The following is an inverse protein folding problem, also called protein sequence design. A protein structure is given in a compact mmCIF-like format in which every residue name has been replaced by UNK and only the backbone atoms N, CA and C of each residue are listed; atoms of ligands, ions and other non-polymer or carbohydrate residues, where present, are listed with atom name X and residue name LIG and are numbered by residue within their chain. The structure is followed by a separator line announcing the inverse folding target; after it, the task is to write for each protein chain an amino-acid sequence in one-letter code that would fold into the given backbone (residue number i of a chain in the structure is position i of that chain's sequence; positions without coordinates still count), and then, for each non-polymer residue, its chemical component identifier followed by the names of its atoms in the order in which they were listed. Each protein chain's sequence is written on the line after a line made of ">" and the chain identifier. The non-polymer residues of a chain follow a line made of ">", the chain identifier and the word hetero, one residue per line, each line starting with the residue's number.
data_IF_364502264199
#
_entry.id   IF_364502264199
#
_cell.length_a   1.000
_cell.length_b   1.000
_cell.length_c   1.000
_cell.angle_alpha   90.00
_cell.angle_beta   90.00
_cell.angle_gamma   90.00
#
_symmetry.space_group_name_H-M   'P 1'
#
loop_
_entity.id
_entity.type
_entity.pdbx_description
1 polymer ?
#
# COMPACT_ATOMS: atom_id res chain seq x y z
N UNK A 1 15.26 -10.52 7.69
CA UNK A 1 16.09 -10.68 6.46
C UNK A 1 14.88 -9.87 5.93
N UNK A 2 15.16 -8.94 4.61
CA UNK A 2 14.35 -8.66 3.82
C UNK A 2 15.31 -8.93 2.09
N UNK A 3 14.41 -8.86 0.79
CA UNK A 3 15.09 -9.28 -0.29
C UNK A 3 14.28 -8.06 -1.06
N UNK A 4 15.03 -7.85 -2.48
CA UNK A 4 14.19 -6.71 -2.94
C UNK A 4 13.17 -7.13 -3.72
N UNK A 5 12.13 -6.36 -4.14
CA UNK A 5 11.08 -6.49 -5.13
C UNK A 5 10.95 -5.18 -5.70
N UNK A 6 10.54 -5.71 -7.08
CA UNK A 6 10.16 -4.46 -8.13
C UNK A 6 8.30 -4.64 -8.55
N UNK A 7 8.03 -3.90 -8.50
CA UNK A 7 6.68 -3.53 -8.80
C UNK A 7 6.79 -3.60 -10.60
N UNK A 8 5.44 -4.35 -10.55
CA UNK A 8 5.16 -4.83 -11.94
C UNK A 8 3.69 -4.14 -12.60
N UNK A 9 2.67 -4.30 -11.24
CA UNK A 9 1.40 -3.64 -11.56
C UNK A 9 0.65 -3.04 -9.89
N UNK A 10 -0.01 -2.24 -10.20
CA UNK A 10 -0.96 -1.68 -9.06
C UNK A 10 -2.09 -1.42 -9.73
N UNK A 11 -3.49 -1.95 -8.86
CA UNK A 11 -4.81 -0.48 -9.05
C UNK A 11 -5.23 -0.70 -7.58
N UNK A 12 -4.96 0.68 -6.79
CA UNK A 12 -5.05 0.97 -6.26
C UNK A 12 -6.43 2.04 -5.97
N UNK A 13 -7.67 1.73 -5.21
CA UNK A 13 -8.75 2.36 -5.52
C UNK A 13 -8.87 3.09 -3.90
N UNK A 14 -8.99 4.40 -3.50
CA UNK A 14 -9.62 4.41 -2.14
C UNK A 14 -10.74 5.54 -3.03
N UNK A 15 -11.58 3.99 -1.61
CA UNK A 15 -12.96 5.04 -1.34
C UNK A 15 -13.36 6.38 -1.10
N UNK A 16 -14.53 7.62 -1.64
CA UNK A 16 -14.43 8.51 -1.36
C UNK A 16 -14.75 8.25 0.65
N UNK A 17 -15.73 7.43 0.78
CA UNK A 17 -15.70 7.22 2.36
C UNK A 17 -14.61 6.67 3.11
N UNK A 18 -13.99 5.77 2.51
CA UNK A 18 -12.34 5.77 3.22
C UNK A 18 -11.93 6.31 3.09
N UNK A 19 -11.91 7.95 2.38
CA UNK A 19 -10.82 9.04 2.52
C UNK A 19 -11.57 9.51 3.71
N UNK A 20 -12.43 9.26 4.18
CA UNK A 20 -13.61 10.39 4.79
C UNK A 20 -13.02 10.13 6.42
N UNK A 21 -13.42 8.21 6.53
CA UNK A 21 -12.61 7.32 7.55
C UNK A 21 -11.51 7.47 7.75
N UNK A 22 -10.38 7.41 6.70
CA UNK A 22 -9.15 8.05 7.14
C UNK A 22 -8.59 9.47 7.50
N UNK A 23 -9.72 10.28 7.06
CA UNK A 23 -9.10 11.72 7.72
C UNK A 23 -10.09 12.32 8.49
N UNK A 24 -10.84 10.98 9.50
CA UNK A 24 -11.47 10.81 10.93
C UNK A 24 -10.70 9.65 11.60
N UNK A 25 -10.12 8.94 11.56
CA UNK A 25 -9.51 7.98 12.30
C UNK A 25 -8.02 8.27 12.70
N UNK A 26 -7.59 9.88 11.73
CA UNK A 26 -6.07 9.94 11.57
C UNK A 26 -6.38 11.58 12.36
N UNK A 27 -6.83 11.68 13.39
CA UNK A 27 -6.46 12.95 14.05
C UNK A 27 -4.55 12.81 14.26
N UNK A 28 -4.28 13.02 13.11
CA UNK A 28 -2.51 13.53 13.53
C UNK A 28 -1.52 12.33 12.54
N UNK A 29 -2.42 12.15 11.27
CA UNK A 29 -1.88 11.32 10.07
C UNK A 29 -1.86 12.11 9.05
N UNK A 30 -0.38 12.22 8.54
CA UNK A 30 0.20 12.76 7.26
C UNK A 30 0.32 11.99 6.13
N UNK A 31 -0.30 11.78 5.22
CA UNK A 31 -0.22 10.89 3.82
C UNK A 31 1.96 10.71 3.85
N UNK A 32 2.22 12.01 3.93
CA UNK A 32 3.42 12.36 3.58
C UNK A 32 4.60 11.34 4.60
N UNK A 33 3.97 10.74 5.85
CA UNK A 33 4.28 9.82 6.11
C UNK A 33 4.70 8.40 6.09
N UNK A 34 3.66 7.88 4.83
CA UNK A 34 4.34 6.56 3.93
C UNK A 34 5.40 6.45 3.18
N UNK A 35 5.99 5.95 3.99
CA UNK A 35 7.67 5.19 3.20
C UNK A 35 7.03 4.52 1.68
N UNK A 36 6.37 4.19 1.23
CA UNK A 36 6.14 3.44 0.24
C UNK A 36 5.59 3.41 -0.98
N UNK A 37 4.15 4.49 -0.10
CA UNK A 37 3.15 5.11 -1.14
C UNK A 37 3.28 6.56 -0.74
N UNK A 38 2.51 7.44 -1.75
CA UNK A 38 2.18 8.79 -1.91
C UNK A 38 0.60 8.77 -2.54
N UNK A 39 -0.23 9.94 -1.63
CA UNK A 39 -1.40 10.42 -2.58
C UNK A 39 -1.52 11.63 -2.83
N UNK A 40 -1.50 11.42 -4.14
CA UNK A 40 -2.40 12.54 -5.26
C UNK A 40 -3.06 11.98 -5.81
N UNK A 41 -4.00 13.34 -6.36
CA UNK A 41 -5.11 13.58 -7.00
C UNK A 41 -6.30 12.40 -6.70
N UNK A 42 -6.50 12.19 -5.52
CA UNK A 42 -7.25 11.17 -5.04
C UNK A 42 -7.15 9.61 -5.18
N UNK A 43 -5.54 9.25 -5.89
CA UNK A 43 -4.89 8.13 -6.01
C UNK A 43 -4.27 7.76 -4.87
N UNK A 44 -3.57 6.68 -4.77
CA UNK A 44 -2.54 5.88 -3.49
C UNK A 44 -1.67 5.41 -4.92
N UNK A 45 -0.20 5.82 -4.54
CA UNK A 45 0.77 5.06 -5.82
C UNK A 45 2.00 4.90 -5.14
N UNK A 46 2.58 3.29 -5.29
CA UNK A 46 3.93 3.13 -4.94
C UNK A 46 5.01 4.32 -4.89
N UNK A 47 6.36 4.64 -4.05
CA UNK A 47 6.95 5.66 -4.45
C UNK A 47 8.05 5.48 -5.09
N UNK A 48 8.76 4.10 -4.78
CA UNK A 48 9.88 3.21 -5.25
C UNK A 48 9.30 1.97 -5.95
N UNK A 49 9.38 1.61 -7.42
CA UNK A 49 9.10 0.66 -8.08
C UNK A 49 10.08 -0.63 -7.74
N UNK A 50 11.47 -0.57 -6.77
CA UNK A 50 12.17 -1.14 -6.22
C UNK A 50 12.69 -0.89 -5.01
N UNK A 51 12.35 -1.69 -3.86
CA UNK A 51 12.45 -1.39 -2.61
C UNK A 51 12.35 -2.67 -2.20
N UNK A 52 13.10 -2.74 -0.39
CA UNK A 52 13.42 -4.06 0.25
C UNK A 52 12.18 -4.59 0.82
N UNK A 53 11.56 -5.60 0.17
CA UNK A 53 10.67 -5.97 1.14
C UNK A 53 11.19 -6.29 2.65
N UNK A 54 10.26 -5.77 3.77
CA UNK A 54 10.27 -5.82 5.10
C UNK A 54 8.93 -5.71 5.76
N UNK A 55 9.46 -6.75 7.15
CA UNK A 55 7.72 -6.13 7.87
C UNK A 55 6.86 -4.93 7.90
N UNK A 56 7.80 -3.93 7.81
CA UNK A 56 7.06 -2.66 8.01
C UNK A 56 6.42 -2.15 6.64
N UNK A 57 6.79 -2.69 5.43
CA UNK A 57 5.90 -2.43 4.34
C UNK A 57 4.86 -3.34 4.42
N UNK A 58 4.52 -4.63 4.72
CA UNK A 58 2.93 -5.27 4.91
C UNK A 58 2.54 -4.73 5.85
N UNK A 59 2.74 -4.24 7.04
CA UNK A 59 2.23 -3.40 8.33
C UNK A 59 1.64 -1.95 7.36
N UNK A 60 1.95 -1.42 6.07
CA UNK A 60 1.71 -0.18 5.89
C UNK A 60 0.91 -1.09 4.85
N UNK A 61 0.33 -1.99 4.37
CA UNK A 61 -0.37 -2.23 3.50
C UNK A 61 -1.83 -2.48 4.32
N UNK A 62 -1.52 -3.52 5.35
CA UNK A 62 -2.04 -3.82 6.51
C UNK A 62 -3.02 -2.56 7.13
N UNK A 63 -2.21 -1.41 7.25
CA UNK A 63 -3.11 0.09 7.39
C UNK A 63 -3.49 0.82 6.39
N UNK A 64 -3.06 0.60 5.07
CA UNK A 64 -3.91 0.84 4.03
C UNK A 64 -5.28 0.28 3.65
N UNK A 65 -5.47 -1.30 3.80
CA UNK A 65 -6.14 -2.47 4.09
C UNK A 65 -7.45 -1.56 4.82
N UNK A 66 -7.50 -1.27 5.90
CA UNK A 66 -7.73 -1.13 6.98
C UNK A 66 -8.38 0.31 7.15
N UNK A 67 -7.54 1.11 6.59
CA UNK A 67 -8.70 2.64 5.77
C UNK A 67 -9.15 2.70 4.96
N UNK A 68 -9.21 1.52 3.95
CA UNK A 68 -10.30 1.07 3.35
C UNK A 68 -10.07 1.30 1.62
N UNK A 69 -8.67 1.41 1.90
CA UNK A 69 -8.24 0.86 0.21
C UNK A 69 -8.45 -0.23 -0.48
N UNK A 70 -8.54 -0.54 -1.17
CA UNK A 70 -9.23 -1.68 -1.86
C UNK A 70 -7.85 -2.04 -3.42
N UNK A 71 -7.35 -3.13 -3.49
CA UNK A 71 -6.94 -3.37 -4.68
C UNK A 71 -5.94 -4.84 -4.95
N UNK A 72 -4.96 -4.58 -5.75
CA UNK A 72 -3.85 -5.45 -5.73
C UNK A 72 -2.33 -4.82 -5.86
N UNK A 73 -1.65 -5.47 -5.63
CA UNK A 73 -0.06 -4.99 -5.60
C UNK A 73 0.58 -6.54 -6.01
N UNK A 74 0.96 -6.36 -7.88
CA UNK A 74 1.87 -7.40 -8.37
C UNK A 74 3.62 -6.87 -8.44
N UNK A 75 4.23 -7.60 -7.47
CA UNK A 75 5.96 -7.48 -7.55
C UNK A 75 6.63 -8.72 -7.60
N UNK A 76 7.64 -8.48 -8.67
CA UNK A 76 8.60 -9.89 -8.96
C UNK A 76 9.96 -9.88 -7.92
N UNK A 77 10.21 -10.66 -6.83
CA UNK A 77 11.30 -11.01 -6.61
C UNK A 77 13.01 -11.04 -7.33
N UNK A 78 13.79 -11.25 -6.99
CA UNK A 78 15.40 -11.02 -7.16
C UNK A 78 15.57 -12.53 -8.35
N UNK A 79 14.97 -13.75 -7.27
CA UNK A 79 15.59 -14.77 -7.75
C UNK A 79 13.67 -15.47 -8.64
N UNK A 80 13.19 -14.34 -9.34
CA UNK A 80 12.07 -14.58 -9.85
C UNK A 80 10.64 -15.19 -9.26
N UNK A 81 10.76 -14.79 -8.00
CA UNK A 81 9.49 -14.71 -7.11
C UNK A 81 8.17 -14.02 -7.74
N UNK A 82 7.01 -14.51 -7.17
CA UNK A 82 5.95 -13.47 -7.63
C UNK A 82 5.45 -13.32 -6.42
N UNK A 83 5.01 -11.79 -5.90
CA UNK A 83 4.15 -11.55 -4.91
C UNK A 83 2.90 -10.84 -5.04
N UNK A 84 1.88 -11.25 -5.04
CA UNK A 84 0.56 -10.41 -4.90
C UNK A 84 -0.33 -10.37 -3.78
N UNK A 85 -0.45 -9.01 -3.01
CA UNK A 85 -1.20 -8.10 -2.56
C UNK A 85 -2.16 -7.66 -2.70
N UNK A 86 -3.84 -8.73 -2.42
CA UNK A 86 -4.72 -8.03 -2.07
C UNK A 86 -5.59 -7.37 -1.22
N UNK A 87 -5.57 -6.57 -1.18
CA UNK A 87 -6.19 -5.05 0.07
C UNK A 87 -7.93 -4.77 -0.02
N UNK A 88 -8.29 -5.87 0.62
CA UNK A 88 -9.73 -5.93 1.09
C UNK A 88 -10.78 -4.82 1.58
N UNK A 89 -10.12 -3.57 1.69
CA UNK A 89 -10.35 -2.66 2.77
C UNK A 89 -10.83 -2.60 3.80
N UNK A 90 -11.07 -3.98 4.82
CA UNK A 90 -10.80 -4.31 5.85
C UNK A 90 -9.94 -4.43 6.75
N UNK A 91 -8.86 -4.37 6.29
CA UNK A 91 -7.29 -4.89 7.30
C UNK A 91 -6.93 -5.78 7.00
N UNK A 92 -7.56 -6.55 5.67
CA UNK A 92 -6.52 -7.98 5.48
C UNK A 92 -5.69 -7.32 3.90
N UNK A 93 -4.59 -8.38 3.50
CA UNK A 93 -3.58 -8.34 2.36
C UNK A 93 -3.65 -9.91 1.93
#
# INVERSE_FOLDING_TARGET
>A
MGYYITLRSYDLKVSSDAVKKLASALQGFSWNKLEYFQYSEGKLYPVEYSFKLVDEFEEELVFLSRAGVRGELVFTGEEGEYFKYVLDGKGKV
#
